data_IF_065684501503
#
_entry.id   IF_065684501503
#
_cell.length_a   1.000
_cell.length_b   1.000
_cell.length_c   1.000
_cell.angle_alpha   90.00
_cell.angle_beta   90.00
_cell.angle_gamma   90.00
#
_symmetry.space_group_name_H-M   'P 1'
#
loop_
_entity.id
_entity.type
_entity.pdbx_description
1 polymer ?
#
# COMPACT_ATOMS: atom_id res chain seq x y z
N UNK A 1 -10.31 18.23 5.48
CA UNK A 1 -10.20 19.45 4.71
C UNK A 1 -11.10 18.45 3.49
N UNK A 2 -10.96 17.51 3.31
CA UNK A 2 -11.66 16.88 1.62
C UNK A 2 -13.10 17.05 1.89
N UNK A 3 -13.69 16.57 3.05
CA UNK A 3 -14.83 16.16 3.90
C UNK A 3 -15.38 17.47 3.40
N UNK A 4 -15.06 18.50 3.29
CA UNK A 4 -15.89 20.27 3.54
C UNK A 4 -15.61 20.29 1.89
N UNK A 5 -14.91 20.16 1.34
CA UNK A 5 -14.70 20.19 -0.34
C UNK A 5 -15.85 19.32 -1.13
N UNK A 6 -15.75 17.86 -0.96
CA UNK A 6 -16.98 16.56 -0.67
C UNK A 6 -18.44 17.66 -0.99
N UNK A 7 -18.37 17.92 0.15
CA UNK A 7 -20.01 18.32 0.47
C UNK A 7 -20.01 19.71 0.28
N UNK A 8 -19.21 20.55 -0.43
CA UNK A 8 -19.50 22.05 -1.23
C UNK A 8 -19.82 21.78 -2.63
N UNK A 9 -19.19 20.73 -2.84
CA UNK A 9 -18.47 20.29 -4.50
C UNK A 9 -19.83 21.15 -5.96
N UNK A 10 -21.35 20.73 -4.65
CA UNK A 10 -22.18 21.43 -5.37
C UNK A 10 -21.87 22.63 -5.97
N UNK A 11 -21.88 23.60 -5.20
CA UNK A 11 -21.47 25.11 -5.08
C UNK A 11 -20.02 25.91 -5.51
N UNK A 12 -19.23 25.25 -6.08
CA UNK A 12 -18.06 25.41 -6.74
C UNK A 12 -17.94 25.91 -8.09
N UNK A 13 -17.70 27.28 -8.27
CA UNK A 13 -17.97 28.21 -9.61
C UNK A 13 -16.93 27.04 -10.82
N UNK A 14 -16.98 27.14 -11.96
CA UNK A 14 -16.43 26.44 -13.02
C UNK A 14 -15.04 26.37 -12.54
N UNK A 15 -14.50 27.31 -12.37
CA UNK A 15 -12.88 28.29 -13.00
C UNK A 15 -12.42 26.84 -11.38
N UNK A 16 -12.89 26.90 -9.78
CA UNK A 16 -12.59 26.57 -8.99
C UNK A 16 -12.88 25.05 -9.05
N UNK A 17 -13.72 24.57 -9.67
CA UNK A 17 -14.00 23.08 -10.15
C UNK A 17 -12.66 22.35 -11.03
N UNK A 18 -12.23 23.48 -11.87
CA UNK A 18 -11.11 22.59 -12.39
C UNK A 18 -9.35 22.78 -12.11
N UNK A 19 -9.80 23.96 -11.00
CA UNK A 19 -8.49 24.09 -10.33
C UNK A 19 -8.15 22.83 -9.57
N UNK A 20 -9.28 22.30 -8.79
CA UNK A 20 -9.47 21.16 -7.67
C UNK A 20 -9.32 20.15 -8.63
N UNK A 21 -9.94 20.09 -9.62
CA UNK A 21 -9.68 18.81 -10.75
C UNK A 21 -8.46 18.70 -10.93
N UNK A 22 -7.99 19.22 -11.36
CA UNK A 22 -6.12 19.58 -11.36
C UNK A 22 -5.43 19.37 -10.59
N UNK A 23 -5.49 19.99 -9.61
CA UNK A 23 -4.76 19.85 -7.89
C UNK A 23 -5.13 18.15 -7.71
N UNK A 24 -6.51 18.00 -7.27
CA UNK A 24 -6.42 16.51 -6.92
C UNK A 24 -6.41 15.09 -7.72
N UNK A 25 -5.97 15.51 -8.89
CA UNK A 25 -6.09 14.69 -10.11
C UNK A 25 -4.59 14.62 -9.95
N UNK A 26 -3.62 15.42 -9.45
CA UNK A 26 -2.46 15.38 -10.17
C UNK A 26 -1.58 14.53 -8.95
N UNK A 27 -2.09 15.17 -7.61
CA UNK A 27 -1.74 14.31 -6.50
C UNK A 27 -2.17 13.16 -6.16
N UNK A 28 -3.03 12.71 -6.80
CA UNK A 28 -3.52 11.18 -6.45
C UNK A 28 -2.65 10.36 -7.88
N UNK A 29 -2.68 10.82 -9.15
CA UNK A 29 -2.02 10.20 -10.11
C UNK A 29 -0.69 10.26 -9.95
N UNK A 30 0.08 10.75 -9.11
CA UNK A 30 1.62 11.06 -8.56
C UNK A 30 2.09 10.24 -7.40
N UNK A 31 1.36 9.61 -6.74
CA UNK A 31 1.35 9.01 -5.01
C UNK A 31 1.54 10.08 -4.23
N UNK A 32 0.98 11.36 -4.49
CA UNK A 32 1.65 12.14 -2.80
C UNK A 32 0.54 12.62 -1.78
N UNK A 33 -0.51 11.58 -2.46
CA UNK A 33 -1.26 11.38 -1.02
C UNK A 33 -1.00 10.60 -0.21
N UNK A 34 -0.86 11.27 0.98
CA UNK A 34 -0.97 10.11 2.13
C UNK A 34 -1.69 8.79 2.56
N UNK A 35 -1.49 7.61 2.50
CA UNK A 35 -2.26 6.74 2.79
C UNK A 35 -2.98 6.66 3.21
N UNK A 36 -3.75 7.31 4.82
CA UNK A 36 -4.54 7.38 5.50
C UNK A 36 -5.45 8.04 5.03
N UNK A 37 -5.42 8.95 3.98
CA UNK A 37 -5.97 10.23 3.63
C UNK A 37 -6.51 9.83 2.00
N UNK A 38 -6.17 8.65 1.25
CA UNK A 38 -6.83 8.69 -0.31
C UNK A 38 -8.02 8.40 -0.19
N UNK A 39 -8.97 7.61 0.58
CA UNK A 39 -9.74 7.75 0.49
C UNK A 39 -10.94 8.99 0.54
N UNK A 40 -10.39 10.20 1.36
CA UNK A 40 -11.21 10.93 1.79
C UNK A 40 -10.83 11.85 0.15
N UNK A 41 -9.47 11.75 -0.42
CA UNK A 41 -9.00 13.28 -1.09
C UNK A 41 -10.02 12.64 -2.33
N UNK A 42 -9.69 10.83 -2.82
CA UNK A 42 -10.55 10.71 -4.00
C UNK A 42 -12.34 10.35 -3.95
N UNK A 43 -12.65 10.36 -2.81
CA UNK A 43 -14.28 10.81 -2.53
C UNK A 43 -14.52 12.40 -2.90
N UNK A 44 -13.44 13.13 -2.38
CA UNK A 44 -13.95 15.06 -2.43
C UNK A 44 -13.49 15.41 -4.10
N UNK A 45 -12.33 14.25 -5.10
CA UNK A 45 -12.18 14.42 -6.46
C UNK A 45 -13.25 13.44 -7.19
N UNK A 46 -13.40 12.91 -6.72
CA UNK A 46 -15.40 12.50 -7.67
C UNK A 46 -16.08 13.12 -7.31
N UNK A 47 -16.26 13.99 -6.44
CA UNK A 47 -17.45 14.78 -6.19
C UNK A 47 -17.39 15.86 -6.88
N UNK A 48 -16.12 16.89 -7.03
CA UNK A 48 -15.52 17.87 -7.67
C UNK A 48 -16.04 17.34 -9.50
N UNK A 49 -15.60 16.22 -9.79
CA UNK A 49 -16.15 15.98 -11.16
C UNK A 49 -17.61 15.24 -11.40
N UNK A 50 -18.54 15.59 -10.15
CA UNK A 50 -19.90 15.11 -10.47
C UNK A 50 -20.00 13.88 -10.81
N UNK A 51 -18.69 12.75 -10.48
CA UNK A 51 -18.69 11.42 -11.05
C UNK A 51 -19.89 10.80 -10.01
N UNK A 52 -19.43 11.29 -9.04
CA UNK A 52 -20.96 10.60 -7.74
C UNK A 52 -21.78 11.30 -6.97
N UNK A 53 -23.13 10.58 -6.58
CA UNK A 53 -24.40 11.65 -6.35
C UNK A 53 -23.70 11.71 -4.74
N UNK A 54 -24.64 13.17 -4.42
CA UNK A 54 -24.34 13.31 -2.93
C UNK A 54 -25.30 12.33 -2.30
N UNK A 55 -24.84 11.73 -1.35
CA UNK A 55 -26.04 10.64 -0.47
C UNK A 55 -27.21 10.96 -0.25
N UNK A 56 -27.97 9.81 -0.47
CA UNK A 56 -29.60 9.23 -0.53
C UNK A 56 -30.29 9.54 -1.97
N UNK A 57 -29.63 10.36 -3.02
CA UNK A 57 -30.00 10.46 -3.85
C UNK A 57 -29.82 9.22 -5.16
N UNK A 58 -29.45 8.11 -4.82
CA UNK A 58 -29.37 6.65 -5.56
C UNK A 58 -30.11 6.63 -6.99
N UNK A 59 -31.23 7.28 -6.94
CA UNK A 59 -32.04 6.65 -7.79
C UNK A 59 -32.62 7.96 -8.42
N UNK A 60 -31.67 8.11 -10.23
CA UNK A 60 -32.54 7.91 -11.28
C UNK A 60 -31.87 8.05 -11.85
N UNK A 61 -30.69 8.71 -12.19
CA UNK A 61 -29.89 8.97 -13.17
C UNK A 61 -28.38 8.68 -12.83
N UNK A 62 -27.88 8.60 -14.14
CA UNK A 62 -25.93 8.55 -13.98
C UNK A 62 -25.57 9.67 -13.79
N UNK A 63 -24.66 10.11 -12.40
CA UNK A 63 -24.20 11.35 -12.34
C UNK A 63 -23.43 12.30 -14.11
N UNK A 64 -23.23 13.13 -14.40
CA UNK A 64 -23.42 13.96 -15.39
C UNK A 64 -21.49 13.92 -15.48
N UNK A 65 -20.61 13.36 -14.54
CA UNK A 65 -19.58 13.42 -14.08
C UNK A 65 -18.38 11.63 -14.43
N UNK A 66 -19.86 10.79 -14.61
CA UNK A 66 -19.36 9.74 -14.01
C UNK A 66 -18.92 8.86 -15.21
N UNK A 67 -18.91 9.32 -16.24
CA UNK A 67 -17.69 8.81 -17.53
C UNK A 67 -16.52 9.49 -17.58
N UNK A 68 -16.30 10.99 -17.22
CA UNK A 68 -15.05 11.52 -16.80
C UNK A 68 -14.30 10.81 -16.03
N UNK A 69 -14.78 10.31 -14.43
CA UNK A 69 -13.97 9.74 -13.44
C UNK A 69 -14.17 8.27 -13.77
N UNK A 70 -14.90 8.03 -14.47
CA UNK A 70 -14.42 5.88 -15.04
C UNK A 70 -13.03 6.65 -15.66
N UNK A 71 -12.83 7.45 -17.03
CA UNK A 71 -11.94 7.48 -17.46
C UNK A 71 -10.74 8.07 -16.70
N UNK A 72 -10.80 8.80 -15.72
CA UNK A 72 -9.97 8.86 -15.03
C UNK A 72 -9.65 7.41 -14.43
N UNK A 73 -9.91 6.63 -13.74
CA UNK A 73 -9.82 5.56 -13.21
C UNK A 73 -9.20 4.58 -14.17
N UNK A 74 -10.10 4.36 -14.92
CA UNK A 74 -8.47 3.58 -15.90
C UNK A 74 -7.57 3.71 -16.12
N UNK A 75 -7.02 5.24 -16.40
CA UNK A 75 -5.72 5.89 -16.54
C UNK A 75 -5.21 5.22 -15.32
N UNK A 76 -5.57 6.40 -14.14
CA UNK A 76 -4.66 5.94 -12.97
C UNK A 76 -4.61 4.49 -12.22
N UNK A 77 -5.66 3.59 -12.51
CA UNK A 77 -5.93 2.53 -12.47
C UNK A 77 -3.70 1.71 -13.34
N UNK A 78 -4.53 1.78 -14.37
CA UNK A 78 -3.20 1.33 -15.53
C UNK A 78 -1.87 1.44 -15.03
N UNK A 79 -2.09 2.68 -14.33
CA UNK A 79 -0.72 3.68 -13.71
C UNK A 79 0.09 2.77 -12.63
N UNK A 80 -0.93 2.81 -11.94
CA UNK A 80 -0.68 2.30 -10.23
C UNK A 80 -0.57 0.56 -9.83
N UNK A 81 -1.36 0.03 -10.99
CA UNK A 81 -1.01 -1.38 -11.57
C UNK A 81 0.75 -1.47 -11.72
N UNK A 82 1.00 -0.84 -12.68
CA UNK A 82 2.74 -1.04 -13.47
C UNK A 82 3.19 -0.64 -12.30
N UNK A 83 2.95 0.73 -11.62
CA UNK A 83 3.53 0.89 -10.09
C UNK A 83 3.41 -0.17 -9.07
N UNK A 84 2.99 -0.92 -8.85
CA UNK A 84 2.48 -2.09 -7.89
C UNK A 84 3.38 -3.23 -8.35
N UNK A 85 3.48 -3.66 -9.92
CA UNK A 85 3.94 -5.05 -10.49
C UNK A 85 5.37 -4.46 -10.37
N UNK A 86 5.91 -3.63 -10.48
CA UNK A 86 7.15 -2.86 -10.16
C UNK A 86 7.58 -3.05 -8.62
N UNK A 87 7.19 -2.44 -7.65
CA UNK A 87 7.29 -2.55 -6.21
C UNK A 87 7.21 -3.77 -5.70
N UNK A 88 6.50 -4.92 -6.22
CA UNK A 88 6.42 -6.29 -6.21
C UNK A 88 7.79 -6.70 -7.06
N UNK A 89 8.29 -6.80 -7.71
CA UNK A 89 9.26 -7.30 -8.29
C UNK A 89 10.38 -6.82 -8.75
N UNK A 90 10.97 -5.67 -8.69
CA UNK A 90 12.01 -4.83 -8.72
C UNK A 90 12.91 -4.56 -7.34
N UNK A 91 11.99 -4.22 -6.39
CA UNK A 91 12.27 -4.05 -5.20
C UNK A 91 13.41 -5.00 -4.56
N UNK A 92 13.20 -6.49 -5.48
CA UNK A 92 14.11 -7.35 -4.76
C UNK A 92 15.63 -7.56 -5.78
N UNK A 93 15.62 -6.28 -6.77
CA UNK A 93 16.34 -6.75 -8.01
C UNK A 93 17.59 -4.95 -8.35
N UNK A 94 17.60 -4.53 -7.29
CA UNK A 94 18.60 -2.86 -6.76
C UNK A 94 19.60 -3.93 -6.26
N UNK A 95 19.95 -4.38 -7.16
CA UNK A 95 21.91 -4.74 -6.19
C UNK A 95 22.29 -3.73 -5.85
N UNK A 96 22.29 -3.04 -4.46
CA UNK A 96 23.38 -3.09 -3.19
C UNK A 96 22.71 -3.32 -1.85
N UNK A 97 23.08 -3.90 -0.60
CA UNK A 97 22.37 -4.70 0.43
C UNK A 97 21.19 -5.81 -0.04
N UNK A 98 21.97 -6.95 -0.59
CA UNK A 98 21.53 -8.10 -0.04
C UNK A 98 21.63 -7.91 1.71
N UNK A 99 20.97 -7.69 2.70
CA UNK A 99 20.47 -7.48 3.81
C UNK A 99 20.92 -8.90 4.52
N UNK A 100 21.81 -9.85 4.43
CA UNK A 100 21.88 -11.06 4.80
C UNK A 100 21.04 -11.31 5.32
N UNK A 101 20.25 -12.54 5.22
CA UNK A 101 19.30 -13.01 6.06
C UNK A 101 19.96 -13.47 7.66
N UNK A 102 21.25 -13.38 7.48
CA UNK A 102 21.51 -13.16 8.77
C UNK A 102 22.02 -11.91 9.46
N UNK A 103 21.94 -10.81 9.06
CA UNK A 103 21.99 -9.31 8.98
C UNK A 103 20.76 -9.24 10.01
N UNK A 104 19.58 -9.63 9.20
CA UNK A 104 18.23 -9.30 9.70
C UNK A 104 17.81 -10.27 10.83
N UNK A 105 18.16 -11.48 11.34
CA UNK A 105 18.59 -11.99 12.58
C UNK A 105 18.89 -10.97 13.44
N UNK A 106 20.60 -10.63 13.07
CA UNK A 106 21.01 -10.14 14.12
C UNK A 106 20.53 -8.55 14.98
N UNK A 107 19.87 -8.31 13.59
CA UNK A 107 19.13 -6.78 14.01
C UNK A 107 18.20 -7.16 15.12
N UNK A 108 17.43 -8.31 14.87
CA UNK A 108 16.14 -8.80 15.48
C UNK A 108 16.52 -9.25 17.52
N UNK A 109 17.75 -9.89 17.36
CA UNK A 109 18.01 -10.59 18.15
C UNK A 109 18.84 -9.03 18.84
N UNK A 110 19.28 -8.10 18.13
CA UNK A 110 20.00 -7.06 19.12
C UNK A 110 18.84 -5.93 19.61
N UNK A 111 18.06 -5.75 19.08
CA UNK A 111 16.37 -5.38 19.68
C UNK A 111 16.07 -5.72 21.16
N UNK A 112 16.32 -7.14 21.39
CA UNK A 112 16.29 -7.56 23.18
C UNK A 112 17.05 -6.85 23.47
N UNK A 113 18.27 -6.40 23.09
CA UNK A 113 19.27 -5.86 24.70
C UNK A 113 19.60 -3.99 24.42
N UNK A 114 19.63 -3.56 23.39
CA UNK A 114 19.81 -2.41 23.12
C UNK A 114 18.70 -1.41 22.43
N UNK A 115 18.93 0.07 22.59
CA UNK A 115 18.06 1.13 22.11
C UNK A 115 18.45 0.66 20.56
N UNK A 116 16.59 0.94 19.39
CA UNK A 116 16.83 0.94 18.39
C UNK A 116 17.86 2.14 17.51
N UNK A 117 18.89 1.59 17.06
CA UNK A 117 19.20 2.57 15.60
C UNK A 117 18.37 2.81 14.60
N UNK A 118 17.94 4.41 14.13
CA UNK A 118 17.26 4.55 13.84
C UNK A 118 16.89 4.33 12.26
N UNK A 119 17.96 3.93 11.05
CA UNK A 119 17.64 3.54 9.91
C UNK A 119 17.12 2.47 8.77
N UNK A 120 17.08 1.04 9.69
CA UNK A 120 16.74 0.26 9.21
C UNK A 120 15.30 -0.01 9.04
N UNK A 121 14.72 0.52 10.08
CA UNK A 121 12.92 0.43 10.57
C UNK A 121 12.22 1.45 9.61
N UNK A 122 13.16 2.58 9.35
CA UNK A 122 12.69 3.89 8.33
C UNK A 122 12.54 3.31 6.86
N UNK A 123 13.33 2.16 5.95
CA UNK A 123 13.39 1.79 4.62
C UNK A 123 12.06 0.82 4.90
N UNK A 124 12.13 -0.18 5.58
CA UNK A 124 10.71 -1.21 5.96
C UNK A 124 9.41 -0.32 6.09
N UNK A 125 9.42 0.85 6.38
CA UNK A 125 8.24 1.47 6.45
C UNK A 125 7.81 2.26 5.57
N UNK A 126 8.77 2.90 5.02
CA UNK A 126 8.60 3.24 3.37
C UNK A 126 7.95 2.58 2.30
N UNK A 127 8.81 1.23 2.55
CA UNK A 127 8.07 0.21 1.58
C UNK A 127 6.83 0.14 1.83
N UNK A 128 6.37 -0.07 2.77
CA UNK A 128 4.69 -0.76 3.49
C UNK A 128 3.92 0.55 3.12
N UNK A 129 4.51 1.90 3.71
CA UNK A 129 4.02 3.15 3.28
C UNK A 129 3.27 3.15 1.24
N UNK A 130 4.25 2.78 0.72
CA UNK A 130 4.30 2.61 -0.52
C UNK A 130 3.34 1.61 -0.95
N UNK A 131 3.40 0.54 -0.55
CA UNK A 131 2.36 -0.07 -0.83
C UNK A 131 1.42 -0.17 -0.43
N UNK A 132 0.98 0.17 0.78
CA UNK A 132 -0.36 0.68 1.47
C UNK A 132 -1.31 1.98 0.56
N UNK A 133 -0.23 2.69 -0.24
CA UNK A 133 -0.66 3.89 -1.14
C UNK A 133 -1.00 3.42 -2.17
N UNK A 134 -0.18 2.36 -2.78
CA UNK A 134 -0.97 1.87 -4.46
C UNK A 134 -2.10 0.84 -3.91
N UNK A 135 -2.03 -0.28 -2.81
CA UNK A 135 -3.45 -0.82 -2.70
C UNK A 135 -4.66 -0.17 -2.61
N UNK A 136 -4.62 0.92 -1.71
CA UNK A 136 -5.87 1.82 -0.97
C UNK A 136 -5.90 2.36 -2.68
N UNK A 137 -5.13 3.19 -3.47
CA UNK A 137 -5.44 3.97 -4.59
C UNK A 137 -6.05 2.83 -5.76
N UNK A 138 -5.26 1.61 -5.88
CA UNK A 138 -6.50 0.29 -6.70
C UNK A 138 -7.67 0.23 -5.99
N UNK A 139 -7.84 -0.17 -4.29
CA UNK A 139 -9.03 -0.44 -4.28
C UNK A 139 -10.06 0.85 -4.32
N UNK A 140 -10.07 2.43 -4.51
CA UNK A 140 -10.68 3.43 -4.93
C UNK A 140 -11.01 3.37 -6.39
N UNK A 141 -9.91 2.74 -7.42
CA UNK A 141 -10.77 2.45 -8.39
C UNK A 141 -11.54 1.59 -9.07
N UNK A 142 -11.48 0.47 -8.10
CA UNK A 142 -12.31 -0.71 -8.07
C UNK A 142 -14.07 -0.12 -7.24
N UNK A 143 -13.75 0.41 -6.62
CA UNK A 143 -15.15 0.66 -5.54
C UNK A 143 -15.65 1.40 -6.31
N UNK A 144 -15.21 2.59 -7.68
CA UNK A 144 -16.39 3.08 -8.36
C UNK A 144 -16.17 2.16 -10.23
N UNK A 145 -15.14 1.73 -10.28
CA UNK A 145 -15.34 1.06 -11.58
C UNK A 145 -14.86 -0.30 -11.44
N UNK A 146 -15.88 -1.13 -10.84
CA UNK A 146 -15.74 -2.73 -11.20
C UNK A 146 -15.11 -3.31 -12.20
N UNK A 147 -16.11 -3.07 -13.12
CA UNK A 147 -14.81 -3.58 -14.78
C UNK A 147 -13.54 -3.22 -14.67
N UNK A 148 -12.45 -2.65 -13.95
CA UNK A 148 -11.13 -2.72 -13.99
C UNK A 148 -10.88 -3.83 -13.32
N UNK A 149 -11.31 -4.67 -12.37
CA UNK A 149 -11.37 -6.10 -12.02
C UNK A 149 -10.30 -6.45 -12.72
N UNK A 150 -9.14 -7.61 -13.15
CA UNK A 150 -8.24 -8.28 -14.10
C UNK A 150 -7.49 -9.46 -13.24
N UNK A 151 -6.90 -10.25 -14.27
CA UNK A 151 -5.98 -11.37 -13.71
C UNK A 151 -5.08 -11.10 -13.16
N UNK A 152 -4.52 -10.18 -14.17
CA UNK A 152 -3.10 -9.68 -13.42
C UNK A 152 -2.82 -8.88 -11.58
N UNK A 153 -4.19 -8.49 -11.77
CA UNK A 153 -4.09 -7.80 -10.21
C UNK A 153 -4.48 -8.88 -9.19
N UNK A 154 -5.16 -9.94 -9.45
CA UNK A 154 -4.99 -11.38 -8.68
C UNK A 154 -3.74 -11.81 -8.89
N UNK A 155 -3.18 -12.36 -9.40
CA UNK A 155 -1.64 -12.35 -9.38
C UNK A 155 -0.80 -11.64 -8.20
N UNK A 156 -0.42 -10.08 -8.52
CA UNK A 156 -0.37 -9.25 -7.88
C UNK A 156 -0.44 -9.28 -6.32
N UNK A 157 -1.95 -9.50 -6.36
CA UNK A 157 -2.18 -9.73 -4.73
C UNK A 157 -1.84 -11.49 -4.40
N UNK A 158 -1.75 -12.40 -4.90
CA UNK A 158 -1.14 -13.75 -4.67
C UNK A 158 0.36 -13.45 -4.08
N UNK A 159 0.73 -12.70 -5.10
CA UNK A 159 2.45 -12.81 -4.56
C UNK A 159 2.97 -12.14 -3.05
N UNK A 160 2.35 -10.55 -2.94
CA UNK A 160 2.31 -9.93 -1.76
C UNK A 160 1.66 -11.14 -0.47
N UNK A 161 0.37 -11.55 -0.23
CA UNK A 161 0.54 -12.45 0.50
C UNK A 161 1.26 -13.38 0.73
N UNK A 162 1.62 -13.93 -0.31
CA UNK A 162 2.33 -15.75 -0.21
C UNK A 162 3.29 -15.00 0.50
N UNK A 163 4.05 -13.68 0.21
CA UNK A 163 5.33 -13.09 1.05
C UNK A 163 5.46 -12.79 2.12
N UNK A 164 4.18 -12.15 2.90
CA UNK A 164 3.80 -12.43 4.09
C UNK A 164 3.67 -13.04 4.66
N UNK A 165 2.88 -14.52 4.10
CA UNK A 165 3.17 -15.61 4.53
C UNK A 165 4.32 -16.37 4.92
N UNK A 166 5.46 -16.38 3.74
CA UNK A 166 6.41 -16.60 3.64
C UNK A 166 7.52 -16.36 4.98
N UNK A 167 7.55 -15.10 5.44
CA UNK A 167 7.95 -14.29 6.35
C UNK A 167 7.25 -14.86 7.78
N UNK A 168 5.87 -14.78 7.74
CA UNK A 168 5.52 -15.19 9.15
C UNK A 168 6.30 -16.56 9.76
N UNK A 169 6.00 -17.54 8.72
CA UNK A 169 6.51 -19.16 8.55
C UNK A 169 7.93 -19.29 9.18
N UNK A 170 8.81 -18.47 8.26
CA UNK A 170 10.37 -18.42 8.63
C UNK A 170 10.78 -18.02 9.90
N UNK A 171 9.97 -16.79 10.54
CA UNK A 171 10.16 -16.28 12.00
C UNK A 171 9.40 -17.19 12.44
N UNK A 172 8.38 -17.87 12.78
CA UNK A 172 7.57 -18.84 13.82
C UNK A 172 8.60 -20.16 13.75
N UNK A 173 9.26 -20.88 11.90
CA UNK A 173 10.57 -21.70 12.60
C UNK A 173 11.61 -21.06 13.41
N UNK A 174 12.28 -20.05 12.96
CA UNK A 174 13.70 -19.71 13.48
C UNK A 174 13.27 -19.36 15.25
N UNK A 175 12.04 -18.81 15.62
CA UNK A 175 11.83 -18.64 16.90
C UNK A 175 11.01 -19.85 17.72
N UNK A 176 10.80 -21.16 17.37
CA UNK A 176 10.31 -22.27 17.65
C UNK A 176 12.09 -23.13 17.49
N UNK A 177 13.14 -23.25 16.63
CA UNK A 177 13.61 -23.98 16.44
C UNK A 177 14.95 -23.27 17.38
N UNK A 178 15.22 -22.02 17.43
CA UNK A 178 16.01 -21.34 18.11
C UNK A 178 16.80 -21.93 19.62
N UNK A 179 15.44 -22.33 20.48
CA UNK A 179 15.47 -22.88 21.35
C UNK A 179 16.31 -23.96 21.68
N UNK A 180 15.73 -24.91 20.66
CA UNK A 180 15.87 -26.35 20.67
C UNK A 180 17.37 -26.36 19.94
N UNK A 181 18.14 -25.75 19.42
CA UNK A 181 19.17 -25.72 19.13
C UNK A 181 20.29 -25.53 20.22
N UNK A 182 20.28 -24.32 21.05
CA UNK A 182 20.41 -23.36 22.18
C UNK A 182 20.76 -24.82 23.11
N UNK A 183 19.53 -25.77 23.75
CA UNK A 183 19.43 -26.95 23.92
C UNK A 183 20.39 -27.88 23.89
N UNK A 184 20.38 -28.15 22.38
CA UNK A 184 21.19 -29.28 22.20
C UNK A 184 22.68 -28.89 22.15
N UNK A 185 22.97 -27.99 21.62
CA UNK A 185 24.29 -27.46 22.20
C UNK A 185 25.02 -27.42 23.38
N UNK A 186 24.24 -26.88 24.04
CA UNK A 186 24.55 -26.32 25.95
C UNK A 186 24.39 -27.80 26.23
N UNK A 187 23.82 -29.12 25.82
CA UNK A 187 23.64 -30.33 26.34
C UNK A 187 24.98 -31.49 25.82
N UNK A 188 25.37 -30.51 24.70
CA UNK A 188 26.35 -31.31 23.89
C UNK A 188 27.94 -31.18 24.31
N UNK A 189 28.19 -29.74 24.92
CA UNK A 189 29.04 -29.25 25.10
C UNK A 189 29.34 -29.11 26.25
N UNK A 190 28.40 -29.76 27.81
CA UNK A 190 28.25 -29.93 29.05
C UNK A 190 29.07 -31.86 28.91
N UNK A 191 28.59 -32.83 28.05
CA UNK A 191 29.03 -33.74 27.90
C UNK A 191 30.55 -34.14 27.35
N UNK A 192 31.55 -32.79 26.74
CA UNK A 192 32.37 -32.53 26.26
C UNK A 192 33.48 -32.27 27.36
N UNK A 193 32.95 -31.61 28.42
CA UNK A 193 33.44 -31.24 29.84
C UNK A 193 33.41 -31.91 30.84
N UNK A 194 33.26 -33.30 30.63
CA UNK A 194 33.76 -34.37 31.38
C UNK A 194 34.85 -35.19 31.07
#
# INVERSE_FOLDING_TARGET
>A
MSKVIANRADCLSLQQRNFLKSNMGDALTNHKVNPTYINAVYFAYARVLKGVAKGGDQQLQQPSGHAELERFNQRWYSKTLRALDKTVYEEGASGDEIVSFEEQIEDHLRSFQSPPANNNMKIGKMFDDRLIRLLTSIGECIQYTPALINKRLFRLLQVIIASDMLKKCMLNILLNKAPLFYHQLSCHLQMLCQ
#
